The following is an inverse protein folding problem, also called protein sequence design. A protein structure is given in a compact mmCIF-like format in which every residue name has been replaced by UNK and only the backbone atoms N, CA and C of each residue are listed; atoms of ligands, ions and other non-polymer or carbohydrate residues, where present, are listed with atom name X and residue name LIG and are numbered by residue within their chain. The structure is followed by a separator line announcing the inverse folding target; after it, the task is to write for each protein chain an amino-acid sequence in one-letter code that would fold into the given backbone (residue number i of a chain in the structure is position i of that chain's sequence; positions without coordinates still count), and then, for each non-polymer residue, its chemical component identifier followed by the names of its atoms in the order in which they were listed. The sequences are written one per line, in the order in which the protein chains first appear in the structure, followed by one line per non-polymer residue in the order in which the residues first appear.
data_IF_816257720412
#
_entry.id   IF_816257720412
#
_cell.length_a   1.000
_cell.length_b   1.000
_cell.length_c   1.000
_cell.angle_alpha   90.00
_cell.angle_beta   90.00
_cell.angle_gamma   90.00
#
_symmetry.space_group_name_H-M   'P 1'
#
loop_
_entity.id
_entity.type
_entity.pdbx_description
1 polymer ?
#
# COMPACT_ATOMS: atom_id res chain seq x y z
N UNK A 1 8.00 -24.40 -52.93
CA UNK A 1 7.22 -25.59 -52.69
C UNK A 1 8.95 -25.90 -51.48
N UNK A 2 8.59 -25.60 -50.25
CA UNK A 2 8.07 -26.89 -49.60
C UNK A 2 7.53 -26.27 -47.99
N UNK A 3 6.53 -27.17 -47.48
CA UNK A 3 5.91 -26.78 -46.46
C UNK A 3 6.57 -27.24 -45.20
N UNK A 4 6.20 -26.75 -43.96
CA UNK A 4 6.77 -27.11 -42.54
C UNK A 4 5.71 -26.33 -41.91
N UNK A 5 4.35 -26.69 -41.42
CA UNK A 5 3.43 -26.75 -40.40
C UNK A 5 3.96 -27.24 -39.34
N UNK A 6 3.95 -26.13 -38.04
CA UNK A 6 3.54 -27.08 -36.76
C UNK A 6 3.43 -25.66 -36.42
N UNK A 7 1.65 -25.36 -35.75
CA UNK A 7 1.43 -27.07 -34.49
C UNK A 7 0.88 -26.09 -33.41
N UNK A 8 -0.28 -25.61 -33.64
CA UNK A 8 -1.26 -25.28 -32.76
C UNK A 8 -1.27 -26.18 -31.21
N UNK A 9 -0.25 -26.52 -30.14
CA UNK A 9 -0.64 -27.04 -28.86
C UNK A 9 0.61 -26.13 -28.13
N UNK A 10 0.07 -25.09 -27.19
CA UNK A 10 -0.82 -25.94 -26.08
C UNK A 10 -1.06 -24.58 -25.16
N UNK A 11 -2.32 -24.13 -25.14
CA UNK A 11 -3.17 -23.31 -24.33
C UNK A 11 -3.92 -24.11 -23.32
N UNK A 12 -3.41 -25.08 -22.36
CA UNK A 12 -3.84 -25.09 -21.07
C UNK A 12 -3.02 -24.56 -19.81
N UNK A 13 -3.05 -23.48 -19.56
CA UNK A 13 -4.20 -23.11 -18.15
C UNK A 13 -2.57 -23.86 -16.99
N UNK A 14 -2.83 -22.37 -15.90
CA UNK A 14 -2.96 -22.56 -14.42
C UNK A 14 -1.06 -23.10 -13.92
N UNK A 15 -1.25 -21.91 -12.66
CA UNK A 15 -0.74 -22.38 -11.62
C UNK A 15 1.06 -21.93 -11.22
N UNK A 16 1.40 -20.84 -11.98
CA UNK A 16 2.23 -20.28 -11.42
C UNK A 16 1.62 -19.49 -10.73
N UNK A 17 1.51 -19.52 -9.21
CA UNK A 17 1.12 -18.64 -8.43
C UNK A 17 2.02 -17.58 -7.93
N UNK A 18 1.38 -16.34 -7.89
CA UNK A 18 1.52 -15.06 -7.46
C UNK A 18 2.94 -15.43 -6.69
N UNK A 19 3.79 -15.28 -7.05
CA UNK A 19 5.55 -15.69 -5.89
C UNK A 19 5.36 -14.45 -5.23
N UNK A 20 5.45 -13.94 -4.14
CA UNK A 20 5.20 -12.80 -3.07
C UNK A 20 6.66 -12.27 -2.87
N UNK A 21 7.85 -13.24 -3.61
CA UNK A 21 8.99 -12.40 -3.52
C UNK A 21 9.83 -11.19 -5.13
N UNK A 22 8.61 -11.17 -5.88
CA UNK A 22 9.41 -10.75 -6.98
C UNK A 22 9.27 -8.95 -6.70
N UNK A 23 10.66 -9.01 -6.47
CA UNK A 23 10.73 -7.64 -6.16
C UNK A 23 10.48 -6.83 -6.89
N UNK A 24 10.43 -6.95 -8.57
CA UNK A 24 9.21 -5.98 -9.25
C UNK A 24 8.00 -5.45 -8.77
N UNK A 25 7.43 -6.74 -8.54
CA UNK A 25 6.00 -6.77 -8.63
C UNK A 25 5.98 -5.62 -7.76
N UNK A 26 6.63 -5.83 -6.35
CA UNK A 26 6.57 -4.76 -5.32
C UNK A 26 6.76 -3.78 -5.55
N UNK A 27 7.78 -3.26 -6.28
CA UNK A 27 8.09 -2.21 -6.54
C UNK A 27 7.04 -1.65 -7.50
N UNK A 28 6.33 -2.26 -8.37
CA UNK A 28 5.71 -1.68 -9.28
C UNK A 28 4.26 -1.20 -8.73
N UNK A 29 3.81 -2.33 -7.85
CA UNK A 29 2.69 -1.67 -6.77
C UNK A 29 3.16 -0.61 -6.01
N UNK A 30 4.56 -0.01 -5.95
CA UNK A 30 4.67 0.82 -4.52
C UNK A 30 5.03 2.22 -5.24
N UNK A 31 5.01 2.24 -6.80
CA UNK A 31 5.45 3.44 -7.49
C UNK A 31 3.98 3.55 -8.03
N UNK A 32 3.06 3.14 -8.50
CA UNK A 32 1.68 2.92 -8.96
C UNK A 32 0.73 3.49 -7.64
N UNK A 33 0.94 3.34 -6.42
CA UNK A 33 0.07 4.39 -5.57
C UNK A 33 0.12 5.98 -5.72
N UNK A 34 -0.64 6.50 -6.74
CA UNK A 34 -0.41 7.58 -6.56
C UNK A 34 -1.39 8.55 -5.22
N UNK A 35 -0.96 8.92 -3.72
CA UNK A 35 -1.22 9.32 -3.52
C UNK A 35 -2.28 11.07 -3.75
N UNK A 36 -3.50 10.87 -3.68
CA UNK A 36 -4.13 12.06 -4.12
C UNK A 36 -3.73 13.08 -3.31
N UNK A 37 -2.83 13.78 -3.18
CA UNK A 37 -2.31 14.79 -2.50
C UNK A 37 -3.22 16.38 -3.22
N UNK A 38 -3.82 17.00 -2.55
CA UNK A 38 -4.62 18.85 -2.94
C UNK A 38 -2.82 19.42 -3.27
N UNK A 39 -3.34 19.71 -4.64
CA UNK A 39 -2.21 20.47 -5.06
C UNK A 39 -2.13 21.94 -4.24
N UNK A 40 -0.95 22.28 -4.16
CA UNK A 40 -0.63 23.80 -4.51
C UNK A 40 0.76 24.19 -4.14
N UNK A 41 1.66 24.56 -4.56
CA UNK A 41 3.22 24.98 -4.97
C UNK A 41 3.56 25.51 -3.70
N UNK A 42 4.54 24.82 -3.04
CA UNK A 42 5.68 25.22 -2.05
C UNK A 42 7.22 24.07 -2.18
N UNK A 43 7.93 25.59 -2.60
CA UNK A 43 9.29 25.29 -2.94
C UNK A 43 9.81 24.12 -2.44
N UNK A 44 10.91 23.18 -2.62
CA UNK A 44 11.40 21.96 -2.19
C UNK A 44 11.18 21.79 -0.61
N UNK A 45 10.26 20.80 -0.49
CA UNK A 45 9.87 21.11 1.47
C UNK A 45 10.27 19.61 1.93
N UNK A 46 11.53 19.28 1.86
CA UNK A 46 11.78 17.53 2.75
C UNK A 46 10.94 17.12 3.88
N UNK A 47 9.70 16.37 3.42
CA UNK A 47 8.96 15.80 4.19
C UNK A 47 9.37 15.19 5.89
N UNK A 48 8.61 15.85 7.01
CA UNK A 48 9.35 15.53 8.39
C UNK A 48 9.27 13.76 8.33
N UNK A 49 10.12 13.11 9.15
CA UNK A 49 9.56 12.02 9.42
C UNK A 49 8.71 11.95 10.14
N UNK A 50 7.92 10.77 10.51
CA UNK A 50 6.85 10.72 11.29
C UNK A 50 7.91 10.14 12.75
N UNK A 51 7.04 10.94 14.36
CA UNK A 51 7.68 10.94 15.19
C UNK A 51 7.47 9.19 15.90
N UNK A 52 7.97 9.20 17.17
CA UNK A 52 7.74 7.81 17.81
C UNK A 52 6.04 7.33 18.05
N UNK A 53 5.53 8.63 18.54
CA UNK A 53 4.07 8.16 19.16
C UNK A 53 3.65 8.10 17.18
N UNK A 54 3.53 8.75 16.25
CA UNK A 54 2.87 8.90 15.01
C UNK A 54 3.11 7.23 14.63
N UNK A 55 4.53 6.79 14.63
CA UNK A 55 5.25 5.78 14.36
C UNK A 55 3.57 4.63 15.19
N UNK A 56 3.58 4.32 16.76
CA UNK A 56 3.07 3.87 17.55
C UNK A 56 1.63 3.67 17.00
N UNK A 57 0.93 4.84 16.79
CA UNK A 57 -0.44 5.20 16.72
C UNK A 57 -1.20 4.94 15.56
N UNK A 58 -0.02 4.66 14.62
CA UNK A 58 -0.36 4.54 13.05
C UNK A 58 -1.04 2.63 13.40
N UNK A 59 -0.70 2.09 13.66
CA UNK A 59 -1.07 0.10 14.29
C UNK A 59 -2.18 0.47 14.84
N UNK A 60 -2.38 1.24 16.12
CA UNK A 60 -3.51 1.47 17.22
C UNK A 60 -4.60 1.82 16.74
N UNK A 61 -4.31 2.98 15.82
CA UNK A 61 -6.01 3.13 14.98
C UNK A 61 -5.75 2.82 13.90
N UNK A 62 -5.60 1.85 13.43
CA UNK A 62 -6.48 0.83 11.95
C UNK A 62 -6.94 -0.29 13.28
N UNK A 63 -6.58 -0.74 14.43
CA UNK A 63 -7.16 -1.10 15.33
C UNK A 63 -8.37 -0.87 15.92
N UNK A 64 -8.23 0.41 16.09
CA UNK A 64 -9.45 1.12 16.93
C UNK A 64 -10.34 1.35 15.42
N UNK A 65 -9.99 2.02 14.57
CA UNK A 65 -11.03 1.96 13.33
C UNK A 65 -11.66 0.78 12.85
N UNK A 66 -10.91 -0.33 13.37
CA UNK A 66 -11.73 -1.59 12.91
C UNK A 66 -13.19 -1.88 13.68
N UNK A 67 -13.25 -1.71 14.98
CA UNK A 67 -13.89 -1.52 15.85
C UNK A 67 -15.21 -0.63 15.59
N UNK A 68 -14.34 1.03 15.38
CA UNK A 68 -15.53 1.67 15.38
C UNK A 68 -15.27 2.50 14.32
N UNK A 69 -15.85 2.13 13.32
CA UNK A 69 -15.89 2.99 11.78
C UNK A 69 -16.54 3.99 11.84
N UNK A 70 -17.37 4.42 12.46
CA UNK A 70 -18.04 6.07 12.89
C UNK A 70 -17.10 7.14 13.40
N UNK A 71 -15.75 6.38 13.78
CA UNK A 71 -14.90 7.35 15.06
C UNK A 71 -14.57 7.93 13.91
N UNK A 72 -14.21 9.34 14.18
CA UNK A 72 -13.28 9.98 13.02
C UNK A 72 -11.77 9.80 13.84
N UNK A 73 -10.34 9.50 12.74
CA UNK A 73 -9.32 9.40 13.32
C UNK A 73 -8.49 10.54 14.07
N UNK A 74 -9.35 11.93 14.19
CA UNK A 74 -9.32 12.82 15.50
C UNK A 74 -9.40 12.53 16.24
N UNK A 75 -10.55 11.65 16.78
CA UNK A 75 -10.62 11.33 18.12
C UNK A 75 -10.08 9.95 18.53
N UNK A 76 -9.88 9.16 17.65
CA UNK A 76 -8.92 8.31 17.74
C UNK A 76 -7.40 8.63 18.28
N UNK A 77 -7.36 9.55 17.78
CA UNK A 77 -5.65 10.13 18.30
C UNK A 77 -5.57 11.19 19.36
N UNK A 78 -6.92 11.57 19.77
CA UNK A 78 -6.92 12.00 20.97
C UNK A 78 -6.60 11.07 22.33
N UNK A 79 -7.79 9.82 22.16
CA UNK A 79 -7.54 8.52 23.38
C UNK A 79 -6.25 8.06 22.87
N UNK A 80 -5.46 7.86 22.05
CA UNK A 80 -4.38 7.19 21.95
C UNK A 80 -3.29 8.01 22.26
N UNK A 81 -3.54 9.48 22.44
CA UNK A 81 -2.53 10.34 23.23
C UNK A 81 -2.64 10.53 25.03
N UNK A 82 -3.65 10.49 25.20
CA UNK A 82 -4.21 10.25 26.79
C UNK A 82 -3.16 8.74 27.11
N UNK A 83 -3.44 7.71 26.24
CA UNK A 83 -2.44 6.68 26.61
C UNK A 83 -1.03 6.42 26.49
N UNK A 84 -0.44 7.29 25.25
CA UNK A 84 0.64 7.40 25.25
C UNK A 84 1.41 8.77 26.14
N UNK A 85 1.89 7.99 27.98
CA UNK A 85 2.65 9.28 28.41
C UNK A 85 3.78 8.76 29.16
#
# INVERSE_FOLDING_TARGET
MMRGQEGQFHFIMKDKWIEPQNILYIIYLSVSRVDKSPSTKKKQHIKRPMNAFMVWAQAARREMAQQQPRLQNSEISKDLGKIWK
#
